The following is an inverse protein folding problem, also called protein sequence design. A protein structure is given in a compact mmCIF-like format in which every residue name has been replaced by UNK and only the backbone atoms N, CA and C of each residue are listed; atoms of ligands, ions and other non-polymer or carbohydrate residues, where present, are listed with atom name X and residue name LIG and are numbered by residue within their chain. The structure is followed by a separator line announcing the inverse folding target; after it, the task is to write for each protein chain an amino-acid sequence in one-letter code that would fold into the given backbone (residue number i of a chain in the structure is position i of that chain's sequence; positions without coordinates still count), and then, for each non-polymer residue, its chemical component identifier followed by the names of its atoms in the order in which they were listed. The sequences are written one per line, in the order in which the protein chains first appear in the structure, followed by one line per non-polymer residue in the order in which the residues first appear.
data_IF_115531128146
#
_entry.id   IF_115531128146
#
_cell.length_a   1.000
_cell.length_b   1.000
_cell.length_c   1.000
_cell.angle_alpha   90.00
_cell.angle_beta   90.00
_cell.angle_gamma   90.00
#
_symmetry.space_group_name_H-M   'P 1'
#
loop_
_entity.id
_entity.type
_entity.pdbx_description
1 polymer ?
#
# COMPACT_ATOMS: atom_id res chain seq x y z
N UNK A 1 -22.51 -2.14 29.86
CA UNK A 1 -22.48 -0.73 28.42
C UNK A 1 -21.07 -0.77 28.14
N UNK A 2 -20.73 -0.96 26.82
CA UNK A 2 -19.85 -1.01 26.35
C UNK A 2 -19.50 0.51 25.91
N UNK A 3 -18.02 1.48 26.30
CA UNK A 3 -18.02 2.73 25.79
C UNK A 3 -17.90 2.67 24.40
N UNK A 4 -18.88 3.84 23.39
CA UNK A 4 -18.74 4.03 22.35
C UNK A 4 -17.66 4.05 21.40
N UNK A 5 -16.46 5.05 22.82
CA UNK A 5 -15.16 5.40 22.46
C UNK A 5 -14.32 4.60 22.06
N UNK A 6 -14.48 3.31 22.61
CA UNK A 6 -13.72 2.13 22.53
C UNK A 6 -13.45 1.01 21.00
N UNK A 7 -14.72 1.52 20.22
CA UNK A 7 -14.92 0.98 18.66
C UNK A 7 -14.19 1.63 17.65
N UNK A 8 -13.17 2.71 17.92
CA UNK A 8 -13.00 3.80 16.95
C UNK A 8 -11.58 2.76 16.47
N UNK A 9 -11.22 2.51 16.52
CA UNK A 9 -9.84 1.83 16.18
C UNK A 9 -8.91 0.93 16.30
N UNK A 10 -10.01 -0.50 15.88
CA UNK A 10 -9.25 -1.79 15.24
C UNK A 10 -9.08 -1.15 13.54
N UNK A 11 -8.18 -0.05 12.90
CA UNK A 11 -7.70 0.51 11.63
C UNK A 11 -7.41 -0.97 11.09
N UNK A 12 -8.33 -2.18 10.46
CA UNK A 12 -7.48 -2.42 9.84
C UNK A 12 -7.08 -2.63 8.87
N UNK A 13 -5.68 -3.03 8.62
CA UNK A 13 -4.49 -2.29 7.26
C UNK A 13 -5.70 -2.95 5.68
N UNK A 14 -5.78 -2.12 4.88
CA UNK A 14 -6.52 -2.79 3.42
C UNK A 14 -5.71 -3.30 3.33
N UNK A 15 -6.54 -4.40 2.47
CA UNK A 15 -5.53 -5.79 1.88
C UNK A 15 -4.17 -5.84 1.36
N UNK A 16 -3.99 -4.32 0.14
CA UNK A 16 -2.54 -3.84 -0.19
C UNK A 16 -1.67 -3.46 0.51
N UNK A 17 -2.21 -3.31 2.18
CA UNK A 17 -1.10 -2.67 3.06
C UNK A 17 -0.72 -3.54 3.86
N UNK A 18 -1.43 -4.78 3.72
CA UNK A 18 -1.17 -6.01 4.56
C UNK A 18 0.48 -6.96 3.79
N UNK A 19 1.64 -5.65 4.33
CA UNK A 19 2.81 -6.34 3.65
C UNK A 19 3.69 -7.75 4.15
N UNK A 20 4.11 -8.55 3.32
CA UNK A 20 4.65 -10.01 3.65
C UNK A 20 5.96 -10.00 4.36
N UNK A 21 6.08 -10.78 5.38
CA UNK A 21 7.41 -10.79 6.56
C UNK A 21 8.96 -11.07 5.63
N UNK A 22 8.48 -10.82 4.44
CA UNK A 22 10.37 -10.43 3.52
C UNK A 22 9.50 -9.13 2.79
N UNK A 23 8.90 -8.01 3.14
CA UNK A 23 8.31 -6.83 1.99
C UNK A 23 9.85 -5.85 1.81
N UNK A 24 9.82 -6.11 0.86
CA UNK A 24 10.86 -5.25 0.24
C UNK A 24 10.61 -4.15 0.17
N UNK A 25 11.12 -3.00 -0.47
CA UNK A 25 10.97 -1.16 -0.57
C UNK A 25 10.10 -1.08 -1.59
N UNK A 26 9.55 -1.93 -2.17
CA UNK A 26 9.24 -2.03 -3.18
C UNK A 26 7.77 -1.95 -2.85
N UNK A 27 7.13 -2.87 -2.23
CA UNK A 27 5.82 -3.73 -1.41
C UNK A 27 5.54 -2.10 -0.60
N UNK A 28 6.36 -1.56 0.12
CA UNK A 28 6.62 -0.95 1.33
C UNK A 28 6.04 0.89 0.73
N UNK A 29 6.10 0.56 -0.28
CA UNK A 29 5.85 2.51 -1.26
C UNK A 29 4.66 2.18 -1.72
N UNK A 30 4.60 0.93 -2.18
CA UNK A 30 2.66 0.26 -2.71
C UNK A 30 1.66 0.16 -1.73
N UNK A 31 2.08 -0.21 -0.66
CA UNK A 31 1.33 -0.25 0.67
C UNK A 31 1.27 1.10 1.24
N UNK A 32 2.29 2.05 1.19
CA UNK A 32 2.18 3.41 1.41
C UNK A 32 1.36 4.61 0.61
N UNK A 33 1.17 4.15 -0.61
CA UNK A 33 0.80 4.81 -1.54
C UNK A 33 -0.66 4.92 -1.66
N UNK A 34 -1.27 3.32 -1.76
CA UNK A 34 -2.56 2.98 -1.57
C UNK A 34 -3.27 3.29 0.05
N UNK A 35 -2.24 3.72 0.98
CA UNK A 35 -3.05 3.55 2.18
C UNK A 35 -3.11 5.11 2.31
N UNK A 36 -2.12 6.48 1.66
CA UNK A 36 -2.42 7.51 1.42
C UNK A 36 -3.35 8.09 0.60
N UNK A 37 -3.73 7.37 -0.40
CA UNK A 37 -5.07 7.53 -1.68
C UNK A 37 -5.85 7.17 -0.14
N UNK A 38 -6.55 7.88 0.37
CA UNK A 38 -7.72 8.01 1.22
C UNK A 38 -8.79 6.74 0.41
N UNK A 39 -8.92 6.17 1.53
CA UNK A 39 -9.95 4.37 1.47
C UNK A 39 -11.29 5.20 1.02
N UNK A 40 -11.65 6.56 0.98
CA UNK A 40 -12.90 6.74 0.03
C UNK A 40 -12.45 7.45 -0.92
N UNK A 41 -11.77 7.66 -1.68
CA UNK A 41 -11.33 8.02 -2.72
C UNK A 41 -11.18 6.95 -3.70
N UNK A 42 -10.41 5.62 -2.91
CA UNK A 42 -10.69 4.26 -3.96
C UNK A 42 -12.44 4.21 -3.89
N UNK A 43 -13.28 3.96 -2.95
CA UNK A 43 -14.55 3.74 -2.90
C UNK A 43 -15.34 4.69 -3.99
N UNK A 44 -14.77 5.87 -4.55
CA UNK A 44 -16.02 6.39 -5.33
C UNK A 44 -15.31 6.58 -6.77
N UNK A 45 -13.68 5.44 -7.52
CA UNK A 45 -13.57 5.26 -8.48
C UNK A 45 -13.62 3.44 -8.76
N UNK A 46 -15.26 3.36 -9.62
CA UNK A 46 -15.28 1.87 -9.99
C UNK A 46 -13.78 1.63 -10.97
N UNK A 47 -13.63 2.39 -11.82
CA UNK A 47 -12.80 2.20 -12.75
C UNK A 47 -11.34 1.94 -12.49
N UNK A 48 -11.10 2.08 -11.26
CA UNK A 48 -9.49 1.79 -10.75
C UNK A 48 -9.20 0.84 -9.66
N UNK A 49 -10.40 -0.41 -9.64
CA UNK A 49 -9.56 -1.85 -9.11
C UNK A 49 -9.97 -2.03 -7.73
N UNK A 50 -9.67 -2.66 -7.16
CA UNK A 50 -9.88 -3.35 -5.07
C UNK A 50 -8.08 -3.11 -5.25
N UNK A 51 -8.12 -3.51 -4.08
CA UNK A 51 -7.25 -2.32 -2.83
C UNK A 51 -6.35 -4.14 -2.92
N UNK A 52 -5.59 -4.27 -4.05
CA UNK A 52 -4.73 -6.11 -4.12
C UNK A 52 -3.78 -6.30 -3.30
N UNK A 53 -3.61 -7.55 -2.98
CA UNK A 53 -1.99 -7.84 -2.43
C UNK A 53 -0.90 -7.55 -3.57
N UNK A 54 0.16 -7.60 -2.84
CA UNK A 54 1.56 -7.18 -3.48
C UNK A 54 1.63 -8.70 -4.72
N UNK A 55 1.07 -9.40 -4.30
CA UNK A 55 1.15 -10.79 -4.91
C UNK A 55 -0.32 -11.25 -5.99
N UNK A 56 -0.98 -10.31 -5.83
CA UNK A 56 -2.19 -10.45 -6.82
C UNK A 56 -1.79 -8.72 -8.12
N UNK A 57 -0.68 -8.11 -7.79
CA UNK A 57 -0.63 -7.07 -8.71
C UNK A 57 -0.06 -7.72 -10.06
N UNK A 58 -0.53 -7.06 -11.17
CA UNK A 58 0.10 -7.44 -12.88
C UNK A 58 1.55 -7.15 -12.28
N UNK A 59 2.31 -8.39 -13.00
CA UNK A 59 3.63 -8.55 -12.76
C UNK A 59 4.47 -7.35 -13.69
N UNK A 60 3.90 -6.31 -14.36
CA UNK A 60 4.29 -5.40 -15.12
C UNK A 60 4.12 -4.07 -13.86
N UNK A 61 3.36 -4.24 -13.12
CA UNK A 61 2.80 -3.02 -11.93
C UNK A 61 3.74 -3.37 -10.90
N UNK A 62 4.28 -4.86 -10.26
CA UNK A 62 5.10 -4.39 -9.51
C UNK A 62 6.04 -4.44 -9.81
N UNK A 63 6.96 -4.88 -11.54
CA UNK A 63 8.34 -4.27 -11.89
C UNK A 63 8.37 -3.15 -11.90
N UNK A 64 7.36 -2.22 -12.04
CA UNK A 64 7.29 -0.69 -11.82
C UNK A 64 7.38 -0.21 -10.39
N UNK A 65 6.74 -0.60 -9.65
CA UNK A 65 7.14 -0.74 -8.19
C UNK A 65 8.78 -0.62 -7.74
N UNK A 66 9.02 -1.90 -8.27
CA UNK A 66 10.49 -2.35 -7.80
C UNK A 66 11.30 -1.46 -8.61
N UNK A 67 11.54 -0.77 -9.62
CA UNK A 67 12.41 0.22 -10.43
C UNK A 67 12.12 1.81 -9.57
N UNK A 68 11.03 2.17 -9.07
CA UNK A 68 11.26 3.65 -8.27
C UNK A 68 11.87 3.12 -6.88
N UNK A 69 11.64 1.85 -6.23
CA UNK A 69 12.62 1.29 -5.26
C UNK A 69 13.60 1.59 -5.43
N UNK A 70 14.68 0.81 -6.28
CA UNK A 70 15.20 0.73 -6.84
C UNK A 70 16.21 2.43 -7.41
N UNK A 71 15.73 3.19 -7.70
CA UNK A 71 15.95 4.65 -7.64
C UNK A 71 15.99 5.81 -6.62
N UNK A 72 15.31 5.56 -5.54
CA UNK A 72 14.98 5.86 -4.35
C UNK A 72 16.34 5.35 -3.58
N UNK A 73 17.07 4.06 -3.74
CA UNK A 73 18.06 3.56 -2.92
C UNK A 73 18.97 4.29 -3.84
N UNK A 74 19.40 4.33 -5.31
CA UNK A 74 20.59 4.88 -5.72
C UNK A 74 20.28 6.28 -5.56
N UNK A 75 19.16 7.14 -5.58
CA UNK A 75 19.24 8.89 -4.41
C UNK A 75 19.81 9.20 -3.47
N UNK A 76 19.75 8.02 -2.66
CA UNK A 76 20.32 7.89 -1.44
C UNK A 76 21.66 8.25 -0.92
N UNK A 77 22.11 7.53 -1.93
CA UNK A 77 23.35 7.48 -2.19
C UNK A 77 24.44 8.01 -2.54
N UNK A 78 23.91 9.00 -3.06
CA UNK A 78 24.06 9.96 -4.24
C UNK A 78 24.13 11.75 -2.84
N UNK A 79 23.60 11.10 -1.94
CA UNK A 79 23.75 12.27 -0.62
C UNK A 79 25.04 12.13 0.23
#
# INVERSE_FOLDING_TARGET
MTDPAKTLYEVTLPACCRLSDDAQLAETLYCCFNWWRDVRAIAADPAWTPCLTWEELDPDVAEQWERRADLILELREIK
#
